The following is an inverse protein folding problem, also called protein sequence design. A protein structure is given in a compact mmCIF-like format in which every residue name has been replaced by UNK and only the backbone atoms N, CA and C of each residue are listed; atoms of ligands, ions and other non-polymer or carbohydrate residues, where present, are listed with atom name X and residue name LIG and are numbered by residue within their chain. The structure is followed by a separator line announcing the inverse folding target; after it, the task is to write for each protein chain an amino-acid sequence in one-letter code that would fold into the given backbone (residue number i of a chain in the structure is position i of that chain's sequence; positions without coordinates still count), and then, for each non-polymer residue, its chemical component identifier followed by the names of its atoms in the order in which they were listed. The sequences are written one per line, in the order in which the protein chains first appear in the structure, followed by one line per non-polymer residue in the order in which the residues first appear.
data_IF_386305258975
#
_entry.id   IF_386305258975
#
_cell.length_a   1.000
_cell.length_b   1.000
_cell.length_c   1.000
_cell.angle_alpha   90.00
_cell.angle_beta   90.00
_cell.angle_gamma   90.00
#
_symmetry.space_group_name_H-M   'P 1'
#
loop_
_entity.id
_entity.type
_entity.pdbx_description
1 polymer ?
#
# COMPACT_ATOMS: atom_id res chain seq x y z
N UNK A 1 18.83 -16.42 3.04
CA UNK A 1 18.41 -16.82 1.83
C UNK A 1 17.89 -16.21 0.57
N UNK A 2 18.94 -15.83 -0.37
CA UNK A 2 18.66 -15.27 -1.37
C UNK A 2 19.16 -15.87 -2.88
N UNK A 3 18.14 -15.47 -3.92
CA UNK A 3 18.11 -15.57 -5.35
C UNK A 3 17.05 -16.14 -5.71
N UNK A 4 16.30 -14.80 -6.58
CA UNK A 4 15.56 -15.32 -7.23
C UNK A 4 13.79 -15.86 -7.02
N UNK A 5 13.11 -15.06 -6.15
CA UNK A 5 11.96 -14.38 -6.01
C UNK A 5 11.37 -13.85 -7.29
N UNK A 6 10.81 -14.35 -8.37
CA UNK A 6 10.12 -13.91 -9.11
C UNK A 6 8.94 -12.82 -8.58
N UNK A 7 9.24 -11.65 -8.76
CA UNK A 7 8.43 -10.98 -7.68
C UNK A 7 7.16 -11.17 -8.86
N UNK A 8 6.19 -11.49 -7.89
CA UNK A 8 4.66 -12.31 -8.33
C UNK A 8 3.84 -11.49 -7.55
N UNK A 9 2.73 -10.95 -8.50
CA UNK A 9 1.58 -10.76 -7.14
C UNK A 9 1.06 -11.65 -6.79
N UNK A 10 1.30 -12.40 -6.88
CA UNK A 10 0.38 -13.26 -5.61
C UNK A 10 1.84 -14.03 -4.60
N UNK A 11 2.66 -13.59 -4.63
CA UNK A 11 3.33 -13.70 -3.29
C UNK A 11 3.08 -11.80 -2.67
N UNK A 12 2.49 -11.21 -2.92
CA UNK A 12 2.66 -9.80 -2.53
C UNK A 12 0.98 -10.14 -1.70
N UNK A 13 0.04 -10.97 -2.52
CA UNK A 13 -1.44 -11.29 -1.95
C UNK A 13 -1.14 -12.26 -0.83
N UNK A 14 -0.15 -13.19 -0.38
CA UNK A 14 0.06 -14.39 0.23
C UNK A 14 0.59 -13.13 1.40
N UNK A 15 1.68 -12.40 1.26
CA UNK A 15 2.23 -11.66 2.29
C UNK A 15 1.22 -10.68 2.54
N UNK A 16 0.37 -10.23 2.24
CA UNK A 16 -1.16 -9.56 3.02
C UNK A 16 -1.78 -10.38 3.74
N UNK A 17 -2.22 -11.58 3.35
CA UNK A 17 -2.88 -12.53 4.13
C UNK A 17 -2.09 -12.74 5.77
N UNK A 18 -1.26 -12.98 5.40
CA UNK A 18 0.32 -13.50 6.60
C UNK A 18 -0.60 -11.59 7.82
N UNK A 19 0.05 -10.78 7.06
CA UNK A 19 -0.10 -9.17 7.44
C UNK A 19 -1.52 -8.88 8.35
N UNK A 20 -2.57 -9.40 7.62
CA UNK A 20 -3.98 -9.31 8.15
C UNK A 20 -4.05 -10.46 9.40
N UNK A 21 -3.41 -11.64 9.21
CA UNK A 21 -3.64 -12.31 10.71
C UNK A 21 -2.32 -11.67 11.32
N UNK A 22 -1.54 -11.45 11.27
CA UNK A 22 -0.72 -10.84 12.36
C UNK A 22 -1.22 -9.77 13.10
N UNK A 23 -1.78 -8.94 12.16
CA UNK A 23 -2.12 -7.31 12.64
C UNK A 23 -3.96 -8.14 13.72
N UNK A 24 -4.42 -8.94 13.64
CA UNK A 24 -5.64 -9.26 14.06
C UNK A 24 -5.27 -10.24 15.80
N UNK A 25 -4.58 -10.43 15.41
CA UNK A 25 -4.10 -11.82 16.15
C UNK A 25 -3.15 -11.17 17.19
N UNK A 26 -2.48 -10.29 16.71
CA UNK A 26 -1.19 -9.44 17.56
C UNK A 26 0.04 -10.35 17.91
N UNK A 27 0.12 -11.56 16.73
CA UNK A 27 0.92 -12.67 17.07
C UNK A 27 2.16 -12.69 15.85
N UNK A 28 3.47 -12.69 15.97
CA UNK A 28 4.16 -12.76 14.93
C UNK A 28 3.71 -13.68 14.11
N UNK A 29 4.32 -13.90 12.97
CA UNK A 29 3.79 -14.82 12.25
C UNK A 29 4.61 -15.83 12.10
N UNK A 30 5.93 -16.05 12.34
CA UNK A 30 6.60 -17.50 13.34
C UNK A 30 6.83 -17.08 14.98
N UNK A 31 6.90 -18.60 14.95
CA UNK A 31 7.00 -18.60 16.47
C UNK A 31 5.79 -19.31 17.39
N UNK A 32 4.72 -19.47 16.97
CA UNK A 32 3.33 -19.89 16.92
C UNK A 32 3.91 -21.38 17.29
N UNK A 33 3.04 -21.77 18.82
CA UNK A 33 3.07 -22.88 19.79
C UNK A 33 1.60 -23.23 19.81
N UNK A 34 1.16 -24.53 19.40
CA UNK A 34 0.24 -25.61 20.07
C UNK A 34 0.10 -25.44 21.40
N UNK A 35 -1.09 -25.81 21.85
CA UNK A 35 -1.41 -26.71 23.55
C UNK A 35 -0.80 -27.33 23.91
N UNK A 36 -0.07 -28.44 22.82
CA UNK A 36 0.80 -29.48 23.25
C UNK A 36 2.11 -28.75 23.21
N UNK A 37 2.57 -27.83 22.92
CA UNK A 37 3.75 -27.67 22.45
C UNK A 37 4.64 -28.07 21.27
N UNK A 38 4.00 -27.93 20.01
CA UNK A 38 4.66 -28.07 18.80
C UNK A 38 4.36 -26.52 18.22
N UNK A 39 5.37 -26.62 17.29
CA UNK A 39 5.20 -25.15 16.63
C UNK A 39 4.46 -25.65 15.29
N UNK A 40 4.02 -24.42 15.18
CA UNK A 40 2.72 -24.16 13.80
C UNK A 40 3.50 -22.91 13.42
N UNK A 41 2.17 -22.87 12.16
CA UNK A 41 2.21 -21.67 11.73
C UNK A 41 0.82 -20.65 11.84
N UNK A 42 1.38 -19.44 12.09
CA UNK A 42 0.30 -18.38 11.89
C UNK A 42 -1.01 -19.23 11.69
N UNK A 43 -1.07 -19.31 10.26
CA UNK A 43 -2.39 -20.00 9.47
C UNK A 43 -2.86 -21.07 10.57
N UNK A 44 -1.98 -21.77 10.60
CA UNK A 44 -2.42 -22.98 11.30
C UNK A 44 -3.41 -22.87 12.61
N UNK A 45 -2.70 -21.46 13.56
CA UNK A 45 -2.90 -21.14 14.68
C UNK A 45 -4.61 -20.38 14.16
N UNK A 46 -4.18 -20.04 13.54
CA UNK A 46 -5.77 -18.99 13.31
C UNK A 46 -6.81 -19.92 12.25
N UNK A 47 -6.40 -20.92 11.90
CA UNK A 47 -7.56 -22.26 11.26
C UNK A 47 -8.12 -22.95 12.38
N UNK A 48 -7.28 -23.33 13.30
CA UNK A 48 -7.77 -23.92 14.64
C UNK A 48 -8.79 -23.22 15.35
N UNK A 49 -7.79 -21.90 15.36
CA UNK A 49 -9.33 -21.12 16.69
C UNK A 49 -10.65 -20.66 15.68
N UNK A 50 -10.56 -21.05 14.65
CA UNK A 50 -11.92 -20.64 13.54
C UNK A 50 -12.60 -21.58 13.57
N UNK A 51 -11.94 -23.14 13.80
CA UNK A 51 -12.55 -24.48 13.70
C UNK A 51 -13.13 -24.52 15.24
N UNK A 52 -12.37 -24.19 16.34
CA UNK A 52 -13.45 -24.08 17.66
C UNK A 52 -14.30 -23.10 18.17
N UNK A 53 -14.94 -22.47 16.90
CA UNK A 53 -15.71 -21.31 16.98
C UNK A 53 -15.61 -19.94 17.60
N UNK A 54 -16.40 -18.78 17.76
CA UNK A 54 -16.30 -17.94 17.64
C UNK A 54 -15.35 -17.60 19.48
N UNK A 55 -15.76 -18.64 20.22
CA UNK A 55 -15.47 -18.03 21.67
C UNK A 55 -13.98 -18.45 21.68
N UNK A 56 -13.41 -18.74 21.06
CA UNK A 56 -12.01 -19.95 20.72
C UNK A 56 -11.19 -18.70 19.79
N UNK A 57 -12.25 -18.08 18.86
CA UNK A 57 -11.50 -16.99 17.70
C UNK A 57 -11.23 -16.20 18.90
N UNK A 58 -12.35 -15.41 19.62
CA UNK A 58 -12.33 -14.01 20.78
C UNK A 58 -11.03 -14.08 21.62
N UNK A 59 -10.45 -15.25 22.13
CA UNK A 59 -9.44 -15.42 23.25
C UNK A 59 -8.47 -15.37 22.24
N UNK A 60 -7.91 -15.55 21.00
CA UNK A 60 -6.57 -15.77 20.41
C UNK A 60 -6.67 -14.26 19.37
N UNK A 61 -7.70 -13.28 19.43
CA UNK A 61 -7.69 -12.05 19.08
C UNK A 61 -6.67 -11.11 19.56
N UNK A 62 -6.01 -10.25 19.44
CA UNK A 62 -5.78 -8.78 19.93
C UNK A 62 -6.99 -8.33 20.52
N UNK A 63 -6.64 -8.57 22.26
CA UNK A 63 -7.63 -7.90 23.43
C UNK A 63 -8.16 -6.55 23.06
N UNK A 64 -7.43 -5.24 22.45
CA UNK A 64 -7.30 -4.49 21.82
C UNK A 64 -8.82 -4.08 20.79
N UNK A 65 -8.95 -5.24 20.05
CA UNK A 65 -9.78 -5.19 18.96
C UNK A 65 -10.86 -6.29 19.30
N UNK A 66 -10.92 -7.12 19.78
CA UNK A 66 -11.72 -8.11 20.43
C UNK A 66 -12.62 -7.31 21.39
N UNK A 67 -12.62 -6.29 22.41
CA UNK A 67 -13.29 -5.52 22.77
C UNK A 67 -13.79 -4.63 22.18
N UNK A 68 -13.72 -4.50 21.25
CA UNK A 68 -14.16 -3.24 20.14
C UNK A 68 -15.28 -4.07 19.52
N UNK A 69 -15.36 -5.57 19.17
CA UNK A 69 -16.64 -6.23 18.90
C UNK A 69 -18.32 -6.39 19.52
N UNK A 70 -18.70 -5.64 19.66
CA UNK A 70 -19.81 -5.26 20.31
C UNK A 70 -21.20 -5.85 19.72
N UNK A 71 -21.43 -6.00 18.33
CA UNK A 71 -22.43 -6.89 17.83
C UNK A 71 -22.18 -7.98 16.68
N UNK A 72 -23.28 -9.04 16.79
CA UNK A 72 -23.13 -10.35 15.87
C UNK A 72 -22.54 -9.94 14.84
N UNK A 73 -22.69 -8.48 13.87
CA UNK A 73 -22.11 -8.23 12.62
C UNK A 73 -20.73 -8.39 13.09
N UNK A 74 -19.90 -7.45 13.78
CA UNK A 74 -18.23 -7.22 13.73
C UNK A 74 -17.85 -8.62 13.66
N UNK A 75 -18.43 -9.31 14.86
CA UNK A 75 -18.30 -10.72 14.96
C UNK A 75 -17.72 -11.04 13.65
N UNK A 76 -18.92 -11.22 12.76
CA UNK A 76 -18.92 -11.68 11.56
C UNK A 76 -18.41 -11.22 10.29
N UNK A 77 -18.23 -10.12 10.42
CA UNK A 77 -16.98 -9.25 9.44
C UNK A 77 -15.57 -9.96 10.28
N UNK A 78 -15.77 -9.81 11.09
CA UNK A 78 -14.08 -10.66 11.75
C UNK A 78 -13.68 -12.29 11.39
N UNK A 79 -14.64 -12.71 11.10
CA UNK A 79 -14.72 -14.33 10.72
C UNK A 79 -14.10 -14.18 8.97
N UNK A 80 -15.58 -13.22 8.40
CA UNK A 80 -15.40 -12.93 7.09
C UNK A 80 -13.35 -12.35 6.70
N UNK A 81 -13.14 -11.53 7.64
CA UNK A 81 -11.84 -10.98 7.15
C UNK A 81 -10.83 -12.21 7.17
N UNK A 82 -10.78 -13.30 8.62
CA UNK A 82 -9.81 -14.17 8.72
C UNK A 82 -9.59 -15.19 7.64
N UNK A 83 -10.95 -15.89 7.11
CA UNK A 83 -11.07 -16.31 5.90
C UNK A 83 -10.28 -15.92 4.74
N UNK A 84 -10.87 -14.35 4.15
CA UNK A 84 -10.25 -14.20 3.01
C UNK A 84 -9.19 -14.00 3.15
N UNK A 85 -8.56 -13.83 4.33
CA UNK A 85 -6.30 -13.76 5.06
C UNK A 85 -6.24 -15.31 4.58
N UNK A 86 -6.53 -16.35 4.90
CA UNK A 86 -6.53 -17.72 4.88
C UNK A 86 -6.72 -17.80 3.22
N UNK A 87 -7.57 -17.54 2.49
CA UNK A 87 -7.79 -17.95 1.21
C UNK A 87 -6.35 -17.22 0.37
N UNK A 88 -6.18 -15.99 0.53
CA UNK A 88 -4.64 -15.39 0.56
C UNK A 88 -3.58 -16.02 0.91
N UNK A 89 -3.25 -17.21 1.86
CA UNK A 89 -2.25 -17.76 2.12
C UNK A 89 -2.10 -18.99 1.68
N UNK A 90 -3.03 -19.58 0.94
CA UNK A 90 -3.10 -21.15 0.75
C UNK A 90 -1.79 -21.21 -0.36
N UNK A 91 -1.20 -22.34 0.15
CA UNK A 91 0.20 -23.08 -0.23
C UNK A 91 0.46 -23.05 -1.75
N UNK A 92 -0.27 -23.07 -3.14
CA UNK A 92 -0.62 -23.36 -4.12
C UNK A 92 -0.74 -21.71 -4.39
N UNK A 93 0.15 -20.99 -5.30
CA UNK A 93 0.03 -19.63 -5.71
C UNK A 93 -1.60 -19.53 -6.21
N UNK A 94 -1.77 -20.19 -7.33
CA UNK A 94 -3.32 -20.33 -8.12
C UNK A 94 -4.27 -20.25 -7.40
N UNK A 95 -4.35 -20.99 -6.41
CA UNK A 95 -5.47 -21.13 -5.33
C UNK A 95 -5.72 -19.75 -4.62
N UNK A 96 -4.54 -18.90 -4.76
CA UNK A 96 -5.00 -17.72 -4.03
C UNK A 96 -6.07 -16.75 -4.66
N UNK A 97 -6.42 -15.51 -4.14
CA UNK A 97 -7.49 -14.87 -5.11
C UNK A 97 -6.36 -13.55 -5.54
N UNK A 98 -6.72 -13.12 -6.53
CA UNK A 98 -6.21 -12.06 -7.42
C UNK A 98 -6.43 -10.77 -6.10
N UNK A 99 -5.52 -9.83 -5.92
CA UNK A 99 -5.51 -8.67 -5.33
C UNK A 99 -6.99 -7.62 -5.52
N UNK A 100 -7.38 -7.22 -6.65
CA UNK A 100 -8.59 -6.72 -7.22
C UNK A 100 -10.34 -7.66 -6.43
N UNK A 101 -10.11 -8.99 -6.13
CA UNK A 101 -10.20 -10.03 -6.03
C UNK A 101 -10.39 -9.43 -3.81
N UNK A 102 -9.50 -9.30 -3.53
CA UNK A 102 -8.84 -9.38 -2.53
C UNK A 102 -9.49 -7.92 -1.71
N UNK A 103 -9.75 -7.31 -2.31
CA UNK A 103 -10.17 -5.70 -2.48
C UNK A 103 -11.79 -5.33 -2.43
N UNK A 104 -12.31 -6.39 -3.38
CA UNK A 104 -13.80 -6.57 -3.67
C UNK A 104 -14.33 -6.77 -2.33
N UNK A 105 -13.72 -8.24 -1.51
CA UNK A 105 -13.99 -8.69 -0.54
C UNK A 105 -13.96 -7.88 0.35
N UNK A 106 -13.17 -7.23 0.99
CA UNK A 106 -12.70 -6.57 1.72
C UNK A 106 -13.65 -5.30 2.06
N UNK A 107 -14.11 -4.73 0.89
CA UNK A 107 -15.16 -3.36 0.65
C UNK A 107 -16.51 -4.17 1.02
N UNK A 108 -16.87 -5.24 0.90
CA UNK A 108 -18.07 -6.00 1.00
C UNK A 108 -17.93 -6.47 3.00
N UNK A 109 -17.41 -6.91 3.45
CA UNK A 109 -17.03 -6.94 4.47
C UNK A 109 -17.09 -5.61 5.16
N UNK A 110 -16.78 -4.08 4.72
CA UNK A 110 -16.56 -3.31 5.34
C UNK A 110 -17.55 -2.62 5.12
N UNK A 111 -18.76 -3.33 4.46
CA UNK A 111 -19.87 -2.19 4.09
C UNK A 111 -19.71 -0.82 3.55
N UNK A 112 -18.40 -0.85 2.76
CA UNK A 112 -18.14 0.70 2.55
C UNK A 112 -18.47 0.77 1.25
N UNK A 113 -19.76 1.74 0.89
CA UNK A 113 -19.78 1.87 -0.88
C UNK A 113 -18.48 2.64 -1.30
N UNK A 114 -17.55 3.06 -0.63
CA UNK A 114 -16.07 4.24 -0.46
C UNK A 114 -15.02 3.80 -1.35
N UNK A 115 -15.30 3.36 -2.40
CA UNK A 115 -14.08 3.93 -3.60
C UNK A 115 -14.95 4.28 -4.62
N UNK A 116 -15.75 5.52 -4.62
CA UNK A 116 -16.37 5.59 -6.35
C UNK A 116 -15.19 5.20 -7.10
N UNK A 117 -15.93 4.25 -8.13
CA UNK A 117 -15.41 3.66 -9.28
C UNK A 117 -14.25 4.69 -9.76
N UNK A 118 -12.97 4.54 -9.46
CA UNK A 118 -11.94 5.16 -10.09
C UNK A 118 -12.24 6.02 -11.42
N UNK A 119 -12.40 7.60 -10.87
CA UNK A 119 -13.42 8.46 -11.19
C UNK A 119 -12.19 8.10 -12.65
N UNK A 120 -12.06 8.36 -14.18
CA UNK A 120 -11.56 8.52 -15.54
C UNK A 120 -10.98 9.58 -14.64
N UNK A 121 -9.75 9.28 -14.53
CA UNK A 121 -8.83 10.53 -13.92
C UNK A 121 -9.06 11.61 -15.12
N UNK A 122 -10.34 12.71 -15.66
CA UNK A 122 -9.82 13.15 -16.46
C UNK A 122 -8.57 14.26 -16.78
N UNK A 123 -8.28 13.67 -18.18
CA UNK A 123 -6.90 13.53 -18.34
C UNK A 123 -6.24 14.92 -17.78
N UNK A 124 -5.69 14.79 -17.02
CA UNK A 124 -4.94 16.16 -16.30
C UNK A 124 -4.24 16.81 -17.83
N UNK A 125 -4.95 17.28 -18.00
CA UNK A 125 -3.66 17.95 -19.29
C UNK A 125 -3.01 19.21 -18.58
N UNK A 126 -1.34 18.31 -18.63
CA UNK A 126 -0.17 18.35 -17.89
C UNK A 126 0.07 19.97 -19.37
N UNK A 127 -0.36 21.12 -18.65
CA UNK A 127 0.17 22.25 -19.17
C UNK A 127 2.06 22.63 -18.80
N UNK A 128 2.51 22.96 -19.64
CA UNK A 128 4.34 22.51 -18.68
C UNK A 128 4.63 23.83 -18.12
N UNK A 129 3.55 24.87 -17.82
CA UNK A 129 4.23 25.88 -17.18
C UNK A 129 3.53 26.08 -15.81
N UNK A 130 3.11 24.64 -14.92
CA UNK A 130 3.05 24.34 -13.91
C UNK A 130 2.03 25.60 -13.00
N UNK A 131 1.10 26.08 -13.65
CA UNK A 131 -0.45 26.50 -12.82
C UNK A 131 -1.20 25.78 -12.21
N UNK A 132 -2.23 24.99 -11.17
CA UNK A 132 -2.90 24.41 -11.04
C UNK A 132 -3.49 25.62 -10.20
N UNK A 133 -5.31 25.62 -11.50
CA UNK A 133 -6.46 26.80 -10.62
C UNK A 133 -6.89 26.08 -9.18
N UNK A 134 -7.46 26.72 -8.18
CA UNK A 134 -7.41 26.40 -7.32
C UNK A 134 -9.68 27.13 -7.53
N UNK A 135 -10.14 25.73 -7.58
CA UNK A 135 -11.38 26.50 -7.67
C UNK A 135 -12.86 25.35 -7.16
N UNK A 136 -12.30 24.19 -7.84
CA UNK A 136 -13.01 23.05 -6.76
C UNK A 136 -13.01 22.23 -5.35
N UNK A 137 -11.51 23.27 -4.53
CA UNK A 137 -11.92 22.53 -3.70
C UNK A 137 -12.09 23.94 -2.26
N UNK A 138 -13.13 24.57 -2.71
CA UNK A 138 -13.61 25.17 -1.82
C UNK A 138 -15.03 25.29 -1.15
N UNK A 139 -15.74 24.39 -1.89
CA UNK A 139 -17.28 23.54 -1.55
C UNK A 139 -17.59 22.70 -0.88
N UNK A 140 -16.63 22.04 -0.53
CA UNK A 140 -16.71 20.83 0.77
C UNK A 140 -15.97 21.37 1.72
N UNK A 141 -15.50 22.49 2.06
CA UNK A 141 -14.75 22.53 3.32
C UNK A 141 -15.74 23.32 4.50
N UNK A 142 -17.17 23.39 4.73
CA UNK A 142 -17.65 23.61 5.81
C UNK A 142 -18.92 22.67 5.97
N UNK A 143 -18.52 21.34 6.39
CA UNK A 143 -19.07 20.64 6.89
C UNK A 143 -18.35 19.98 8.58
N UNK A 144 -17.95 20.61 9.24
CA UNK A 144 -18.03 19.57 10.59
C UNK A 144 -17.00 18.80 11.14
N UNK A 145 -15.66 18.73 10.14
CA UNK A 145 -14.77 17.53 10.49
C UNK A 145 -13.79 17.64 10.07
N UNK A 146 -13.24 18.95 9.75
CA UNK A 146 -12.01 19.08 9.40
C UNK A 146 -10.36 19.25 10.06
N UNK A 147 -10.90 19.30 11.79
CA UNK A 147 -9.41 19.86 12.57
C UNK A 147 -8.88 18.24 13.02
N UNK A 148 -9.20 17.24 12.82
CA UNK A 148 -8.64 15.79 12.70
C UNK A 148 -8.04 15.57 11.38
N UNK A 149 -8.49 16.03 10.18
CA UNK A 149 -7.48 15.86 8.80
C UNK A 149 -6.53 16.69 8.64
N UNK A 150 -6.49 18.00 8.81
CA UNK A 150 -5.42 18.76 8.79
C UNK A 150 -3.93 18.46 9.03
N UNK A 151 -4.11 17.75 10.77
CA UNK A 151 -2.97 16.78 11.70
C UNK A 151 -2.63 15.85 10.82
N UNK A 152 -3.14 14.96 10.15
CA UNK A 152 -2.44 13.89 9.02
C UNK A 152 -2.19 14.36 8.21
N UNK A 153 -2.87 15.60 7.21
CA UNK A 153 -2.62 16.12 5.78
C UNK A 153 -1.55 16.99 5.84
N UNK A 154 -0.84 17.79 6.85
CA UNK A 154 -0.15 17.96 7.34
C UNK A 154 1.42 17.17 7.40
N UNK A 155 1.28 16.51 8.40
CA UNK A 155 2.16 15.60 8.44
C UNK A 155 2.41 14.61 6.89
N UNK A 156 1.80 14.10 6.37
CA UNK A 156 1.94 13.70 4.69
C UNK A 156 2.69 14.57 4.31
N UNK A 157 2.52 16.45 4.10
CA UNK A 157 3.47 17.02 3.34
C UNK A 157 4.28 17.11 3.98
N UNK A 158 4.45 17.50 5.15
CA UNK A 158 5.93 17.32 5.87
C UNK A 158 6.91 16.13 5.55
N UNK A 159 6.30 14.71 5.14
CA UNK A 159 6.87 13.36 5.03
C UNK A 159 7.95 14.00 3.41
N UNK A 160 6.50 14.14 2.51
CA UNK A 160 6.81 14.31 1.13
C UNK A 160 7.72 15.80 0.99
N UNK A 161 7.73 16.62 1.58
CA UNK A 161 8.67 17.59 1.65
C UNK A 161 10.53 17.34 2.39
N UNK A 162 10.24 16.20 3.25
CA UNK A 162 11.42 15.09 3.72
C UNK A 162 12.54 14.43 2.83
N UNK A 163 11.34 13.96 1.88
CA UNK A 163 12.31 12.90 1.21
C UNK A 163 12.67 13.94 -0.05
N UNK A 164 12.00 15.06 -0.43
CA UNK A 164 12.30 15.76 -1.54
C UNK A 164 13.48 16.59 -1.34
N UNK A 165 14.02 16.81 -0.01
CA UNK A 165 15.28 17.38 0.38
C UNK A 165 16.62 16.55 0.21
N UNK A 166 16.42 14.94 0.58
CA UNK A 166 17.29 13.94 0.67
C UNK A 166 17.68 13.85 -0.97
N UNK A 167 17.15 14.06 -1.85
CA UNK A 167 17.31 13.70 -3.16
C UNK A 167 18.30 14.59 -3.94
N UNK A 168 18.32 16.15 -3.16
CA UNK A 168 19.36 16.56 -3.72
C UNK A 168 20.99 17.09 -3.51
N UNK A 169 21.01 15.85 -2.45
CA UNK A 169 22.79 15.79 -2.13
C UNK A 169 23.51 14.99 -2.48
N UNK A 170 23.11 14.16 -3.87
CA UNK A 170 24.27 13.21 -4.44
C UNK A 170 23.24 13.18 -6.28
N UNK A 171 24.00 14.37 -7.14
CA UNK A 171 23.94 14.24 -8.65
C UNK A 171 25.77 13.89 -8.76
N UNK A 172 26.32 12.85 -9.63
CA UNK A 172 27.55 13.13 -9.82
C UNK A 172 27.67 14.27 -11.30
N UNK A 173 28.58 15.11 -11.24
CA UNK A 173 29.29 15.83 -11.75
C UNK A 173 29.46 15.22 -13.23
N UNK A 174 28.69 15.08 -14.50
CA UNK A 174 29.17 14.44 -15.57
C UNK A 174 28.27 14.96 -16.44
N UNK A 175 28.36 15.96 -16.95
CA UNK A 175 27.79 16.73 -18.18
C UNK A 175 27.85 18.43 -18.21
N UNK A 176 29.73 18.52 -17.77
CA UNK A 176 30.32 19.84 -18.14
C UNK A 176 31.28 19.53 -19.23
N UNK A 177 31.39 18.19 -20.37
CA UNK A 177 32.17 18.37 -21.27
C UNK A 177 32.00 18.55 -22.69
N UNK A 178 31.07 18.21 -23.24
CA UNK A 178 30.41 17.84 -24.37
C UNK A 178 29.57 19.35 -25.34
N UNK A 179 29.43 20.09 -24.16
CA UNK A 179 29.07 21.66 -24.78
C UNK A 179 30.60 22.52 -25.58
N UNK A 180 31.68 21.69 -25.07
CA UNK A 180 32.93 22.95 -25.80
C UNK A 180 33.63 22.32 -26.52
N UNK A 181 33.28 21.16 -27.57
CA UNK A 181 33.82 20.84 -28.70
C UNK A 181 33.10 20.75 -30.17
N UNK A 182 31.76 21.10 -29.43
CA UNK A 182 30.84 21.53 -30.68
C UNK A 182 31.35 23.30 -31.07
N UNK A 183 31.46 23.93 -30.24
CA UNK A 183 32.49 25.20 -30.87
C UNK A 183 33.06 25.54 -31.44
N UNK A 184 34.15 24.48 -31.89
CA UNK A 184 35.67 24.72 -32.58
C UNK A 184 35.55 24.39 -33.64
N UNK A 185 34.45 23.30 -34.48
CA UNK A 185 34.30 23.18 -35.71
C UNK A 185 33.04 24.55 -36.50
N UNK A 186 32.64 25.28 -35.77
CA UNK A 186 32.34 26.31 -36.66
C UNK A 186 32.72 27.51 -37.02
N UNK A 187 34.62 27.53 -36.90
CA UNK A 187 35.59 29.00 -36.96
C UNK A 187 36.67 28.56 -37.24
N UNK A 188 36.13 28.05 -38.96
CA UNK A 188 37.65 27.98 -39.85
C UNK A 188 36.72 27.77 -41.15
N UNK A 189 35.69 28.17 -41.90
CA UNK A 189 34.88 27.93 -43.13
C UNK A 189 34.67 29.06 -43.54
N UNK A 190 34.99 30.34 -43.17
CA UNK A 190 34.39 31.54 -43.94
C UNK A 190 35.66 32.40 -44.05
N UNK A 191 36.95 32.32 -44.47
CA UNK A 191 37.54 32.42 -45.54
C UNK A 191 38.00 31.94 -46.47
N UNK A 192 37.98 32.02 -47.83
CA UNK A 192 37.86 31.45 -49.04
C UNK A 192 36.54 31.27 -50.04
N UNK A 193 35.82 31.78 -50.98
CA UNK A 193 36.48 32.65 -51.94
C UNK A 193 35.36 33.52 -52.04
N UNK A 194 35.11 35.03 -52.47
CA UNK A 194 34.65 35.87 -52.94
C UNK A 194 35.75 36.46 -54.14
N UNK A 195 35.62 36.54 -54.97
CA UNK A 195 36.46 36.96 -56.61
C UNK A 195 37.25 36.31 -57.09
#
# INVERSE_FOLDING_TARGET
FAYGSKISTKADVFSFGIMVMEFLTRRRPTGCIEDNGFPITLCQFVEAALANGFQRLHQVMDPDLASSLSTQNDEKKMVDLLELALSCTQAAPENRPDMDEVLSLLLTISESKLFPKRQKAAEAHWKPDGSLFPHVLRSKLTERGTLRLTILSTLALMAVQRHTAASRSTRPLMRVQQARVIRRSTNLNTNQTTK
#
